data_IF_612000852812
#
_entry.id   IF_612000852812
#
_cell.length_a   1.000
_cell.length_b   1.000
_cell.length_c   1.000
_cell.angle_alpha   90.00
_cell.angle_beta   90.00
_cell.angle_gamma   90.00
#
_symmetry.space_group_name_H-M   'P 1'
#
loop_
_entity.id
_entity.type
_entity.pdbx_description
1 polymer ?
#
# COMPACT_ATOMS: atom_id res chain seq x y z
N UNK A 1 78.76 -30.46 20.08
CA UNK A 1 77.58 -29.78 19.76
C UNK A 1 76.31 -29.56 19.83
N UNK A 2 75.96 -28.78 19.87
CA UNK A 2 74.72 -27.63 20.33
C UNK A 2 73.54 -27.98 18.63
N UNK A 3 72.65 -28.64 19.58
CA UNK A 3 71.47 -28.86 18.23
C UNK A 3 70.62 -27.82 18.80
N UNK A 4 70.72 -26.97 17.93
CA UNK A 4 69.62 -25.51 17.99
C UNK A 4 68.57 -26.49 16.94
N UNK A 5 67.43 -27.09 17.57
CA UNK A 5 66.02 -27.45 16.71
C UNK A 5 65.48 -25.87 16.23
N UNK A 6 65.59 -26.00 14.59
CA UNK A 6 65.17 -24.78 14.42
C UNK A 6 63.61 -24.50 14.52
N UNK A 7 62.69 -24.38 15.45
CA UNK A 7 61.24 -24.41 15.22
C UNK A 7 60.67 -23.62 14.38
N UNK A 8 60.20 -24.08 13.18
CA UNK A 8 59.36 -22.98 12.41
C UNK A 8 58.28 -22.34 13.51
N UNK A 9 58.39 -21.55 13.26
CA UNK A 9 57.07 -20.03 14.03
C UNK A 9 56.12 -20.53 13.83
N UNK A 10 55.04 -20.87 14.81
CA UNK A 10 53.82 -21.56 14.62
C UNK A 10 52.65 -20.14 14.65
N UNK A 11 52.38 -20.24 13.81
CA UNK A 11 51.52 -19.26 13.08
C UNK A 11 50.70 -19.00 13.68
N UNK A 12 49.98 -17.80 14.77
CA UNK A 12 48.93 -17.62 15.53
C UNK A 12 48.20 -16.22 15.26
N UNK A 13 46.82 -16.81 15.36
CA UNK A 13 45.90 -15.62 15.18
C UNK A 13 44.45 -15.69 16.50
N UNK A 14 44.10 -14.40 16.71
CA UNK A 14 42.81 -14.66 17.64
C UNK A 14 41.82 -14.97 17.15
N UNK A 15 41.25 -16.32 18.22
CA UNK A 15 39.78 -16.83 17.85
C UNK A 15 38.68 -15.98 17.46
N UNK A 16 38.27 -15.80 16.83
CA UNK A 16 36.64 -14.44 16.83
C UNK A 16 35.46 -14.41 17.78
N UNK A 17 35.90 -15.77 18.21
CA UNK A 17 34.79 -15.69 19.50
C UNK A 17 34.86 -15.33 21.18
N UNK A 18 36.37 -16.06 21.57
CA UNK A 18 37.08 -15.84 22.68
C UNK A 18 38.22 -14.46 23.04
N UNK A 19 38.91 -14.48 21.75
CA UNK A 19 39.67 -13.00 21.18
C UNK A 19 40.75 -13.76 22.29
N UNK A 20 40.99 -14.79 22.08
CA UNK A 20 42.38 -15.56 22.81
C UNK A 20 43.35 -16.31 21.60
N UNK A 21 44.81 -15.76 21.41
CA UNK A 21 45.45 -16.10 20.53
C UNK A 21 45.32 -17.59 20.57
N UNK A 22 45.67 -18.59 19.50
CA UNK A 22 45.52 -20.08 18.93
C UNK A 22 46.14 -20.12 17.94
N UNK A 23 46.76 -21.56 18.14
CA UNK A 23 47.91 -22.15 16.72
C UNK A 23 47.10 -22.62 15.89
N UNK A 24 47.40 -22.05 14.69
CA UNK A 24 46.32 -22.84 13.29
C UNK A 24 47.08 -23.85 12.48
N UNK A 25 46.98 -24.92 12.03
CA UNK A 25 47.16 -25.90 10.80
C UNK A 25 46.86 -25.00 9.13
N UNK A 26 45.60 -24.74 9.43
CA UNK A 26 45.37 -24.23 8.00
C UNK A 26 45.15 -22.66 8.21
N UNK A 27 45.70 -21.91 7.27
CA UNK A 27 45.42 -20.53 7.33
C UNK A 27 44.03 -19.65 7.52
N UNK A 28 42.59 -20.62 6.76
CA UNK A 28 41.57 -19.95 7.04
C UNK A 28 40.68 -20.50 8.42
N UNK A 29 41.26 -21.69 9.62
CA UNK A 29 40.75 -21.55 10.52
C UNK A 29 40.51 -20.70 11.32
N UNK A 30 39.79 -20.08 11.67
CA UNK A 30 38.95 -18.97 12.43
C UNK A 30 38.56 -19.27 14.12
N UNK A 31 38.86 -20.35 14.28
CA UNK A 31 38.12 -20.72 15.90
C UNK A 31 39.19 -21.39 16.80
N UNK A 32 39.55 -21.20 17.43
CA UNK A 32 40.41 -21.86 18.40
C UNK A 32 40.02 -23.94 19.13
N UNK A 33 38.57 -23.70 19.06
CA UNK A 33 38.02 -24.76 19.29
C UNK A 33 36.39 -25.06 18.68
N UNK A 34 35.99 -26.26 18.31
CA UNK A 34 34.97 -27.00 18.11
C UNK A 34 33.63 -25.58 18.76
N UNK A 35 34.01 -25.88 20.21
CA UNK A 35 32.86 -24.92 21.31
C UNK A 35 33.04 -23.57 20.72
N UNK A 36 34.00 -23.10 20.15
CA UNK A 36 33.86 -21.38 20.51
C UNK A 36 33.42 -21.34 18.59
N UNK A 37 33.26 -22.16 17.95
CA UNK A 37 32.70 -22.15 16.42
C UNK A 37 31.45 -22.04 16.40
N UNK A 38 31.01 -23.26 17.61
CA UNK A 38 29.57 -23.56 17.90
C UNK A 38 29.34 -22.41 19.15
N UNK A 39 29.88 -21.76 19.39
CA UNK A 39 29.17 -20.61 20.22
C UNK A 39 29.21 -19.10 19.48
N UNK A 40 29.63 -18.99 18.53
CA UNK A 40 29.77 -18.38 17.69
C UNK A 40 28.95 -17.90 16.56
N UNK A 41 28.74 -19.48 15.97
CA UNK A 41 27.38 -19.49 15.61
C UNK A 41 26.22 -19.40 16.30
N UNK A 42 25.72 -19.59 17.26
CA UNK A 42 24.74 -19.46 18.11
C UNK A 42 24.58 -18.14 18.29
N UNK A 43 25.24 -17.30 19.10
CA UNK A 43 25.91 -15.65 19.07
C UNK A 43 25.05 -15.03 17.98
N UNK A 44 26.06 -15.59 16.90
CA UNK A 44 25.05 -14.78 15.33
C UNK A 44 23.58 -15.12 14.95
N UNK A 45 23.64 -16.30 15.33
CA UNK A 45 21.98 -16.41 14.89
C UNK A 45 20.89 -15.79 16.14
N UNK A 46 21.69 -15.86 17.51
CA UNK A 46 20.59 -14.95 17.97
C UNK A 46 21.00 -12.89 17.36
N UNK A 47 21.46 -12.93 17.32
CA UNK A 47 21.31 -11.52 16.76
C UNK A 47 20.88 -11.61 15.38
N UNK A 48 21.02 -12.18 14.79
CA UNK A 48 20.25 -12.17 13.60
C UNK A 48 18.89 -12.46 13.66
N UNK A 49 18.50 -12.79 14.80
CA UNK A 49 16.82 -13.09 14.91
C UNK A 49 16.30 -11.93 16.27
N UNK A 50 17.23 -11.59 17.03
CA UNK A 50 16.65 -9.69 17.64
C UNK A 50 16.64 -9.29 16.27
N UNK A 51 17.59 -9.17 15.35
CA UNK A 51 17.54 -7.97 14.46
C UNK A 51 16.27 -8.49 13.57
N UNK A 52 15.58 -9.27 13.19
CA UNK A 52 14.55 -9.70 12.65
C UNK A 52 13.74 -9.23 13.44
N UNK A 53 13.56 -9.47 14.61
CA UNK A 53 12.21 -9.16 15.61
C UNK A 53 12.16 -7.54 15.77
N UNK A 54 13.09 -7.14 15.89
CA UNK A 54 13.31 -5.49 15.77
C UNK A 54 12.63 -5.57 14.57
N UNK A 55 13.31 -5.28 13.39
CA UNK A 55 12.36 -5.26 11.87
C UNK A 55 10.89 -5.54 12.16
N UNK A 56 10.35 -6.21 12.33
CA UNK A 56 8.80 -6.79 12.57
C UNK A 56 8.91 -5.59 13.73
N UNK A 57 8.84 -5.71 14.51
CA UNK A 57 7.80 -4.94 15.92
C UNK A 57 8.30 -3.27 15.36
N UNK A 58 9.01 -3.05 14.83
CA UNK A 58 9.39 -1.89 14.22
C UNK A 58 8.53 -1.34 13.00
N UNK A 59 8.20 -2.43 12.50
CA UNK A 59 7.64 -1.97 10.59
C UNK A 59 6.48 -1.42 10.67
N UNK A 60 5.87 -0.54 9.54
CA UNK A 60 4.66 -0.01 9.89
C UNK A 60 3.50 -0.92 9.99
N UNK A 61 3.44 -2.42 9.69
CA UNK A 61 2.68 -3.20 9.44
C UNK A 61 2.35 -3.43 10.20
N UNK A 62 3.27 -3.83 11.51
CA UNK A 62 3.17 -4.47 12.57
C UNK A 62 2.36 -3.02 13.84
N UNK A 63 2.77 -2.00 13.20
CA UNK A 63 1.80 -0.41 14.20
C UNK A 63 0.55 -0.70 13.40
N UNK A 64 0.26 -1.24 11.71
CA UNK A 64 -1.20 -1.42 11.91
C UNK A 64 -1.55 -2.09 12.32
N UNK A 65 -1.32 -3.93 12.00
CA UNK A 65 -1.84 -5.19 13.10
C UNK A 65 -2.26 -4.39 14.64
N UNK A 66 -1.44 -3.60 15.51
CA UNK A 66 -1.85 -2.97 16.63
C UNK A 66 -2.91 -2.06 16.42
N UNK A 67 -3.10 -1.15 15.78
CA UNK A 67 -3.78 -0.15 16.05
C UNK A 67 -5.18 -1.33 15.71
N UNK A 68 -5.29 -2.18 14.81
CA UNK A 68 -6.53 -2.77 14.32
C UNK A 68 -7.01 -4.01 15.84
N UNK A 69 -5.96 -4.76 16.26
CA UNK A 69 -6.45 -5.15 18.24
C UNK A 69 -6.18 -4.24 18.74
N UNK A 70 -6.52 -3.19 18.58
CA UNK A 70 -6.75 -2.57 19.84
C UNK A 70 -8.04 -1.80 19.38
N UNK A 71 -8.35 -1.47 18.60
CA UNK A 71 -9.66 -1.03 17.33
C UNK A 71 -10.78 -2.55 17.87
N UNK A 72 -10.17 -3.95 17.79
CA UNK A 72 -10.83 -5.06 18.03
C UNK A 72 -10.71 -5.35 19.53
N UNK A 73 -10.05 -4.96 20.46
CA UNK A 73 -10.29 -5.01 21.57
C UNK A 73 -9.46 -6.79 22.06
N UNK A 74 -9.09 -6.88 21.24
CA UNK A 74 -8.29 -8.39 21.17
C UNK A 74 -6.73 -8.78 20.36
N UNK A 75 -6.15 -9.38 20.37
CA UNK A 75 -5.12 -9.78 19.72
C UNK A 75 -5.44 -11.35 18.85
N UNK A 76 -6.72 -11.79 19.36
CA UNK A 76 -7.19 -13.11 18.98
C UNK A 76 -7.96 -13.02 17.38
N UNK A 77 -8.07 -11.78 17.35
CA UNK A 77 -8.75 -11.19 15.71
C UNK A 77 -7.55 -11.85 14.66
N UNK A 78 -6.16 -11.44 15.33
CA UNK A 78 -5.16 -11.74 13.87
C UNK A 78 -5.34 -13.01 13.49
N UNK A 79 -4.80 -13.31 12.10
CA UNK A 79 -4.34 -14.76 11.61
C UNK A 79 -3.86 -15.24 12.20
N UNK A 80 -3.88 -17.27 11.80
CA UNK A 80 -3.19 -18.15 12.94
C UNK A 80 -1.66 -18.66 11.76
N UNK A 81 -2.05 -18.20 10.18
CA UNK A 81 -1.02 -18.97 9.64
C UNK A 81 -0.29 -18.05 8.55
N UNK A 82 1.02 -18.20 8.51
CA UNK A 82 1.66 -17.38 6.99
C UNK A 82 1.22 -17.14 6.15
N UNK A 83 0.54 -18.13 5.69
CA UNK A 83 -0.29 -17.61 4.28
C UNK A 83 -1.28 -16.65 4.22
N UNK A 84 -1.60 -16.74 5.50
CA UNK A 84 -2.62 -15.62 5.73
C UNK A 84 -2.16 -14.11 6.01
N UNK A 85 -1.67 -13.91 7.02
CA UNK A 85 -0.73 -13.25 7.04
C UNK A 85 0.32 -12.31 5.93
N UNK A 86 0.51 -13.50 4.50
CA UNK A 86 1.22 -13.03 3.46
C UNK A 86 -0.46 -12.15 2.45
N UNK A 87 -1.29 -12.92 2.53
CA UNK A 87 -2.60 -12.51 2.15
C UNK A 87 -2.75 -11.23 2.65
N UNK A 88 -3.25 -11.16 3.97
CA UNK A 88 -3.39 -9.42 4.80
C UNK A 88 -2.13 -8.35 4.25
N UNK A 89 -0.94 -8.77 4.17
CA UNK A 89 0.11 -8.27 3.70
C UNK A 89 -0.32 -7.58 2.57
N UNK A 90 -0.46 -8.74 1.88
CA UNK A 90 -0.75 -7.71 -0.08
C UNK A 90 -1.98 -6.48 0.72
N UNK A 91 -3.30 -7.01 0.85
CA UNK A 91 -3.95 -6.27 1.20
C UNK A 91 -3.46 -4.80 1.55
N UNK A 92 -2.73 -4.66 2.74
CA UNK A 92 -2.49 -3.55 3.32
C UNK A 92 -1.40 -2.58 2.26
N UNK A 93 -0.72 -3.34 1.91
CA UNK A 93 0.23 -2.78 0.75
C UNK A 93 -0.50 -2.35 -0.13
N UNK A 94 -1.43 -3.17 -0.97
CA UNK A 94 -2.18 -2.24 -1.88
C UNK A 94 -3.25 -1.25 -1.50
N UNK A 95 -3.82 -1.52 -0.56
CA UNK A 95 -4.14 0.60 0.12
C UNK A 95 -3.15 1.09 -0.21
N UNK A 96 -1.97 0.87 0.52
CA UNK A 96 -1.07 1.78 0.26
C UNK A 96 -0.62 2.87 -1.35
N UNK A 97 -0.81 1.49 -2.35
CA UNK A 97 -0.59 1.51 -3.89
C UNK A 97 -2.12 2.64 -4.24
N UNK A 98 -2.83 2.10 -3.80
CA UNK A 98 -4.40 2.62 -4.35
C UNK A 98 -4.13 4.59 -3.64
N UNK A 99 -3.69 4.50 -2.72
CA UNK A 99 -3.60 5.71 -2.27
C UNK A 99 -2.26 6.79 -2.38
N UNK A 100 -1.07 6.57 -3.60
CA UNK A 100 0.03 6.99 -4.26
C UNK A 100 0.79 7.03 -2.98
N UNK A 101 1.08 6.10 -2.10
CA UNK A 101 1.66 5.86 -0.88
C UNK A 101 1.43 6.94 0.18
N UNK A 102 0.53 7.31 0.50
CA UNK A 102 -0.07 8.91 1.28
C UNK A 102 -0.36 9.72 0.80
N UNK A 103 -0.24 10.14 -0.31
CA UNK A 103 -0.57 11.57 -1.20
C UNK A 103 -2.39 11.47 -1.21
N UNK A 104 -3.16 10.70 -1.17
CA UNK A 104 -4.67 10.63 -1.41
C UNK A 104 -5.01 10.01 0.19
N UNK A 105 -6.19 10.06 0.46
CA UNK A 105 -6.76 9.17 1.80
C UNK A 105 -8.08 8.65 0.86
N UNK A 106 -8.49 8.62 -0.75
CA UNK A 106 -9.83 8.43 -1.06
C UNK A 106 -10.29 6.61 -0.60
N UNK A 107 -9.01 6.08 -0.25
CA UNK A 107 -9.04 4.27 -0.19
C UNK A 107 -8.80 4.25 1.26
N UNK A 108 -9.67 3.31 2.21
CA UNK A 108 -8.83 2.17 3.32
C UNK A 108 -9.37 1.28 3.53
N UNK A 109 -8.55 0.52 4.22
CA UNK A 109 -8.78 -1.07 4.27
C UNK A 109 -10.45 -0.75 5.14
N UNK A 110 -11.26 -1.51 4.86
CA UNK A 110 -12.67 -1.61 5.31
C UNK A 110 -13.04 -3.16 5.56
N UNK A 111 -13.51 -3.71 6.80
CA UNK A 111 -14.37 -4.73 7.07
C UNK A 111 -15.49 -5.11 6.81
N UNK A 112 -15.78 -6.30 5.84
CA UNK A 112 -16.46 -6.93 5.20
C UNK A 112 -17.72 -7.15 6.29
N UNK A 113 -17.10 -8.03 7.74
CA UNK A 113 -17.82 -7.79 8.85
C UNK A 113 -17.15 -7.12 10.02
N UNK A 114 -17.89 -6.31 10.49
CA UNK A 114 -17.16 -4.87 11.35
C UNK A 114 -16.33 -5.56 12.29
N UNK A 115 -15.63 -4.81 12.56
CA UNK A 115 -14.56 -4.85 14.01
C UNK A 115 -15.20 -4.82 15.29
N UNK A 116 -16.54 -4.03 15.21
CA UNK A 116 -16.71 -3.72 16.44
C UNK A 116 -18.43 -4.52 16.55
N UNK A 117 -18.79 -5.62 16.80
CA UNK A 117 -20.15 -5.84 16.75
C UNK A 117 -20.97 -6.54 18.06
N UNK A 118 -22.24 -6.55 18.59
CA UNK A 118 -22.12 -7.37 19.88
C UNK A 118 -21.75 -8.50 20.44
N UNK A 119 -21.80 -9.69 19.43
CA UNK A 119 -21.81 -10.92 19.68
C UNK A 119 -20.78 -11.06 19.11
N UNK A 120 -19.78 -10.68 18.18
CA UNK A 120 -19.23 -11.09 17.35
C UNK A 120 -17.93 -9.71 17.28
N UNK A 121 -16.85 -10.10 16.37
CA UNK A 121 -15.72 -9.25 16.38
C UNK A 121 -14.89 -9.84 14.91
N UNK A 122 -15.54 -8.65 14.24
CA UNK A 122 -14.57 -9.03 12.69
C UNK A 122 -13.44 -9.09 12.68
N UNK A 123 -12.72 -10.30 11.97
CA UNK A 123 -11.29 -10.73 11.66
C UNK A 123 -10.09 -10.10 10.87
N UNK A 124 -9.35 -9.87 11.38
CA UNK A 124 -8.32 -9.03 10.74
C UNK A 124 -7.57 -9.83 9.37
N UNK A 125 -8.51 -10.50 8.82
CA UNK A 125 -7.95 -11.59 7.86
C UNK A 125 -7.88 -11.04 6.36
N UNK A 126 -7.57 -11.71 5.05
CA UNK A 126 -7.61 -10.80 3.94
C UNK A 126 -8.75 -11.24 3.43
N UNK A 127 -9.73 -12.08 3.49
CA UNK A 127 -11.10 -12.67 3.37
C UNK A 127 -12.08 -11.57 3.95
N UNK A 128 -11.58 -11.09 5.22
CA UNK A 128 -12.88 -10.31 6.16
C UNK A 128 -12.42 -8.70 5.48
N UNK A 129 -11.20 -8.66 4.64
CA UNK A 129 -10.92 -6.81 4.39
C UNK A 129 -11.03 -6.74 3.01
N UNK A 130 -11.24 -5.41 2.63
CA UNK A 130 -11.16 -4.81 1.28
C UNK A 130 -10.71 -3.61 1.24
N UNK A 131 -9.96 -3.44 0.34
CA UNK A 131 -9.51 -1.79 0.24
C UNK A 131 -10.47 -1.34 -1.11
N UNK A 132 -11.07 -0.62 0.16
CA UNK A 132 -12.47 0.54 -0.25
C UNK A 132 -12.39 2.44 -0.08
N UNK A 133 -13.91 2.94 -0.39
CA UNK A 133 -13.97 4.24 -0.10
C UNK A 133 -14.01 4.59 0.97
N UNK A 134 -12.98 5.38 1.51
CA UNK A 134 -12.72 5.42 3.61
C UNK A 134 -14.09 6.18 3.56
N UNK A 135 -14.50 7.31 3.09
CA UNK A 135 -15.70 8.32 3.31
C UNK A 135 -17.15 7.32 3.38
N UNK A 136 -17.30 5.95 3.08
CA UNK A 136 -18.54 5.12 2.68
C UNK A 136 -18.45 4.12 4.03
N UNK A 137 -17.16 3.91 4.19
CA UNK A 137 -16.30 2.87 5.37
C UNK A 137 -16.71 3.95 6.68
N UNK A 138 -16.52 5.10 6.85
CA UNK A 138 -17.18 5.57 8.20
C UNK A 138 -18.08 5.83 8.14
N UNK A 139 -19.01 5.62 7.07
CA UNK A 139 -20.78 5.66 7.17
C UNK A 139 -21.38 4.66 7.32
N UNK A 140 -20.77 3.35 6.57
CA UNK A 140 -21.61 2.26 6.87
C UNK A 140 -21.12 1.85 8.22
N UNK A 141 -20.22 2.18 9.16
CA UNK A 141 -19.89 1.76 10.55
C UNK A 141 -20.16 0.04 11.02
N UNK A 142 -20.85 -0.10 11.96
CA UNK A 142 -20.78 -1.58 12.47
C UNK A 142 -22.05 -2.42 12.02
N UNK A 143 -22.32 -1.87 10.64
CA UNK A 143 -23.44 -2.80 9.81
C UNK A 143 -22.90 -3.81 8.72
N UNK A 144 -23.52 -5.24 9.03
CA UNK A 144 -22.77 -6.67 8.18
C UNK A 144 -23.87 -7.22 7.68
N UNK A 145 -23.98 -7.35 6.42
CA UNK A 145 -24.83 -8.26 5.86
C UNK A 145 -24.79 -9.55 6.45
N UNK A 146 -25.50 -10.72 6.33
CA UNK A 146 -25.54 -11.63 6.81
C UNK A 146 -25.41 -12.75 6.27
N UNK A 147 -24.01 -13.41 7.30
CA UNK A 147 -22.79 -14.46 6.61
C UNK A 147 -21.61 -13.38 5.93
N UNK A 148 -21.81 -12.56 6.01
CA UNK A 148 -20.19 -11.60 4.87
C UNK A 148 -19.47 -11.65 5.86
N UNK A 149 -18.39 -11.67 5.16
CA UNK A 149 -17.09 -12.09 6.24
C UNK A 149 -16.61 -12.67 7.04
N UNK A 150 -15.35 -12.78 7.68
CA UNK A 150 -15.34 -13.64 9.14
C UNK A 150 -15.23 -12.85 10.37
N UNK A 151 -15.62 -13.49 11.50
CA UNK A 151 -15.61 -12.87 12.79
C UNK A 151 -15.24 -14.12 13.35
N UNK A 152 -14.92 -14.02 14.85
CA UNK A 152 -14.95 -14.88 15.98
C UNK A 152 -15.99 -14.25 17.04
N UNK A 153 -16.72 -15.41 18.15
CA UNK A 153 -17.32 -14.78 18.94
C UNK A 153 -16.48 -14.28 19.92
N UNK A 154 -17.20 -12.98 20.85
CA UNK A 154 -16.68 -12.39 21.90
C UNK A 154 -16.52 -13.57 23.15
N UNK A 155 -17.69 -14.56 23.38
CA UNK A 155 -17.88 -15.35 24.88
C UNK A 155 -16.24 -16.26 24.51
N UNK A 156 -15.65 -16.34 23.24
CA UNK A 156 -14.57 -17.28 23.12
C UNK A 156 -13.48 -16.67 23.19
N UNK A 157 -13.22 -15.64 23.91
CA UNK A 157 -11.68 -14.29 24.00
C UNK A 157 -11.39 -14.77 25.16
N UNK A 158 -9.99 -14.64 25.27
CA UNK A 158 -9.23 -15.21 26.38
C UNK A 158 -9.10 -13.93 27.02
N UNK A 159 -9.38 -13.73 28.55
CA UNK A 159 -8.85 -12.24 29.26
C UNK A 159 -7.39 -12.00 29.19
N UNK A 160 -6.29 -12.82 28.83
CA UNK A 160 -5.02 -12.58 28.77
C UNK A 160 -4.69 -12.10 27.19
N UNK A 161 -5.48 -11.88 26.68
CA UNK A 161 -5.47 -11.24 24.82
C UNK A 161 -5.80 -9.77 24.78
N UNK A 162 -6.88 -9.50 25.92
CA UNK A 162 -7.86 -8.43 25.26
C UNK A 162 -6.87 -7.39 25.40
N UNK A 163 -6.99 -6.56 24.40
CA UNK A 163 -6.28 -4.80 24.47
C UNK A 163 -7.30 -3.94 24.70
N UNK A 164 -6.72 -2.33 25.45
CA UNK A 164 -7.82 -1.65 25.68
C UNK A 164 -7.30 -0.69 24.20
N UNK A 165 -8.13 0.62 24.06
CA UNK A 165 -7.91 1.68 23.03
C UNK A 165 -6.67 2.01 23.67
N UNK A 166 -6.93 2.82 24.87
CA UNK A 166 -5.91 3.35 25.61
C UNK A 166 -4.40 3.04 25.86
N UNK A 167 -4.38 1.51 25.61
CA UNK A 167 -2.78 0.94 25.49
C UNK A 167 -2.12 1.64 24.34
N UNK A 168 -0.96 1.67 25.24
CA UNK A 168 0.27 1.84 24.35
C UNK A 168 0.47 0.76 23.41
N UNK A 169 0.79 1.20 21.79
CA UNK A 169 0.93 0.77 20.46
C UNK A 169 2.11 -0.48 20.73
N UNK A 170 3.28 0.40 21.30
CA UNK A 170 4.46 -0.71 21.93
C UNK A 170 4.03 -2.03 22.46
N UNK A 171 2.76 -1.85 23.81
CA UNK A 171 2.68 -3.33 24.70
C UNK A 171 2.13 -3.92 23.51
N UNK A 172 0.93 -3.48 23.11
CA UNK A 172 -0.09 -4.44 21.54
C UNK A 172 1.18 -5.32 20.98
N UNK A 173 2.01 -4.63 20.56
CA UNK A 173 3.27 -5.09 19.60
C UNK A 173 3.88 -6.25 20.60
N UNK A 174 4.08 -6.11 21.54
CA UNK A 174 5.01 -7.11 22.54
C UNK A 174 4.05 -8.45 22.65
N UNK A 175 2.52 -8.12 23.21
CA UNK A 175 1.36 -9.11 23.12
C UNK A 175 1.29 -9.65 21.63
N UNK A 176 0.96 -9.15 20.62
CA UNK A 176 1.18 -9.78 18.99
C UNK A 176 2.19 -10.87 19.02
N UNK A 177 3.28 -10.22 19.47
CA UNK A 177 4.58 -11.33 19.44
C UNK A 177 4.47 -12.20 20.18
N UNK A 178 4.20 -12.34 21.28
CA UNK A 178 3.74 -13.43 22.55
C UNK A 178 2.74 -13.87 22.39
N UNK A 179 1.87 -13.70 21.30
CA UNK A 179 0.58 -14.41 21.36
C UNK A 179 1.24 -15.44 19.87
N UNK A 180 1.90 -14.55 18.69
CA UNK A 180 1.72 -15.64 17.46
C UNK A 180 3.48 -16.88 18.18
N UNK A 181 4.14 -15.74 18.57
CA UNK A 181 5.30 -16.54 19.21
C UNK A 181 6.57 -16.03 18.08
N UNK A 182 8.22 -15.78 19.13
CA UNK A 182 9.02 -15.17 17.96
C UNK A 182 9.37 -16.06 16.82
N UNK A 183 9.69 -17.18 17.13
CA UNK A 183 9.88 -17.57 15.77
C UNK A 183 9.00 -17.78 14.59
N UNK A 184 7.92 -17.64 15.03
CA UNK A 184 6.80 -17.39 13.83
C UNK A 184 7.04 -16.06 13.27
N UNK A 185 6.92 -14.54 14.77
CA UNK A 185 7.08 -13.44 13.86
C UNK A 185 8.56 -13.38 12.95
N UNK A 186 9.41 -14.33 13.48
CA UNK A 186 10.56 -14.29 12.59
C UNK A 186 10.80 -14.65 10.94
N UNK A 187 10.00 -15.84 10.84
CA UNK A 187 9.48 -16.76 9.84
C UNK A 187 8.53 -15.61 8.79
N UNK A 188 7.77 -15.08 9.23
CA UNK A 188 7.09 -14.03 9.19
C UNK A 188 7.78 -13.06 8.27
N UNK A 189 8.88 -12.42 9.37
CA UNK A 189 9.80 -11.31 8.73
C UNK A 189 10.68 -11.16 7.53
N UNK A 190 11.02 -12.72 7.55
CA UNK A 190 11.79 -13.26 6.44
C UNK A 190 10.62 -12.92 5.23
N UNK A 191 9.45 -13.45 5.51
CA UNK A 191 8.30 -13.71 4.04
C UNK A 191 8.01 -12.47 3.71
N UNK A 192 7.76 -11.58 4.51
CA UNK A 192 7.27 -10.09 3.76
C UNK A 192 8.05 -9.40 3.91
N UNK A 193 9.67 -9.84 4.18
CA UNK A 193 10.84 -8.53 4.01
C UNK A 193 10.31 -7.31 4.89
N UNK A 194 10.04 -7.36 5.75
CA UNK A 194 9.44 -6.23 6.92
C UNK A 194 10.53 -5.76 6.93
N UNK A 195 10.29 -4.27 6.69
CA UNK A 195 11.67 -3.02 7.49
C UNK A 195 11.03 -2.38 8.51
N UNK A 196 11.58 -1.56 9.28
CA UNK A 196 11.39 -0.42 10.20
C UNK A 196 10.70 0.34 9.37
N UNK A 197 9.72 0.87 10.14
CA UNK A 197 9.04 2.26 9.08
C UNK A 197 10.34 3.15 9.10
N UNK A 198 9.56 4.49 8.20
CA UNK A 198 10.70 5.34 7.89
C UNK A 198 11.07 6.26 8.90
N UNK A 199 9.84 6.62 9.77
CA UNK A 199 10.05 7.25 11.22
C UNK A 199 11.48 6.37 12.14
N UNK A 200 11.06 5.08 11.97
CA UNK A 200 12.21 4.59 13.42
C UNK A 200 13.38 4.41 12.45
N UNK A 201 13.74 4.47 11.47
CA UNK A 201 14.81 3.88 10.52
C UNK A 201 15.60 5.31 10.37
N UNK A 202 15.04 6.81 10.46
CA UNK A 202 15.73 7.98 10.28
C UNK A 202 15.92 8.18 12.16
N UNK A 203 15.14 7.91 12.99
CA UNK A 203 15.29 7.84 14.64
C UNK A 203 16.50 6.95 14.72
N UNK A 204 16.53 5.83 14.29
CA UNK A 204 17.42 4.85 14.76
C UNK A 204 19.23 5.40 13.80
N UNK A 205 19.44 6.08 12.72
CA UNK A 205 20.38 6.77 12.21
C UNK A 205 20.78 7.97 13.31
N UNK A 206 19.33 9.11 13.66
CA UNK A 206 20.11 9.87 14.44
C UNK A 206 20.65 9.04 15.70
N UNK A 207 20.23 8.15 16.66
CA UNK A 207 20.64 7.85 17.51
C UNK A 207 22.05 7.12 17.36
N UNK A 208 22.61 6.69 16.53
CA UNK A 208 23.54 5.87 15.74
C UNK A 208 24.97 7.49 15.75
N UNK A 209 24.32 8.30 15.02
CA UNK A 209 25.21 9.35 15.07
C UNK A 209 25.43 10.08 15.71
N UNK A 210 26.66 10.20 16.48
CA UNK A 210 27.19 11.09 17.59
C UNK A 210 27.70 12.32 17.13
N UNK A 211 25.85 13.33 17.04
CA UNK A 211 26.76 15.26 16.61
C UNK A 211 25.76 15.84 17.89
N UNK A 212 26.47 16.70 18.09
CA UNK A 212 26.04 17.84 19.30
C UNK A 212 25.26 18.34 18.85
N UNK A 213 24.23 18.66 17.56
CA UNK A 213 23.01 19.05 17.00
C UNK A 213 21.83 18.34 17.47
N UNK A 214 22.29 16.99 17.93
CA UNK A 214 20.90 16.06 17.85
C UNK A 214 20.75 16.37 19.33
N UNK A 215 19.42 16.25 19.51
CA UNK A 215 18.84 16.08 20.66
C UNK A 215 18.68 15.27 21.55
N UNK A 216 18.70 15.16 22.91
CA UNK A 216 18.28 13.82 23.84
C UNK A 216 17.21 13.29 23.03
N UNK A 217 17.25 11.63 23.64
CA UNK A 217 16.39 10.51 22.99
C UNK A 217 15.28 10.61 23.27
N UNK A 218 14.56 11.58 24.44
CA UNK A 218 13.44 11.72 24.84
C UNK A 218 12.98 12.98 24.44
N UNK A 219 13.58 13.77 23.61
CA UNK A 219 13.60 14.81 22.83
C UNK A 219 12.67 14.58 21.54
N UNK A 220 13.87 13.57 20.83
CA UNK A 220 13.52 12.89 19.89
C UNK A 220 12.33 11.54 19.33
N UNK A 221 11.62 11.34 20.86
CA UNK A 221 10.82 10.37 20.71
C UNK A 221 9.92 11.45 20.58
N UNK A 222 9.78 12.67 21.60
CA UNK A 222 8.44 13.71 20.45
C UNK A 222 8.63 13.74 19.42
N UNK A 223 9.26 14.00 18.29
CA UNK A 223 9.29 14.73 16.91
C UNK A 223 8.40 14.32 16.22
N UNK A 224 7.90 14.43 15.22
CA UNK A 224 6.77 14.35 13.85
C UNK A 224 8.40 13.45 13.01
N UNK A 225 7.78 12.56 12.04
CA UNK A 225 8.20 12.07 11.16
C UNK A 225 9.06 12.83 10.21
N UNK A 226 8.28 13.82 9.83
CA UNK A 226 8.88 15.23 8.89
C UNK A 226 10.11 16.11 9.75
N UNK A 227 9.85 16.15 11.49
CA UNK A 227 11.43 16.56 11.71
C UNK A 227 11.99 15.83 12.41
N UNK A 228 11.95 15.19 12.11
CA UNK A 228 12.77 13.99 12.70
C UNK A 228 13.35 13.72 11.05
N UNK A 229 13.05 13.67 9.88
CA UNK A 229 13.82 13.50 8.79
C UNK A 229 14.57 15.22 7.94
N UNK A 230 14.20 16.10 8.59
CA UNK A 230 14.34 17.72 8.20
C UNK A 230 15.99 16.87 9.24
N UNK A 231 15.74 16.92 10.24
CA UNK A 231 17.01 16.82 11.92
C UNK A 231 17.98 16.39 10.95
N UNK A 232 17.41 14.92 10.24
CA UNK A 232 18.31 14.34 9.48
C UNK A 232 18.87 14.87 8.24
N UNK A 233 18.23 15.89 7.31
CA UNK A 233 18.64 16.19 6.91
C UNK A 233 20.03 17.28 6.71
N UNK A 234 19.86 18.06 7.78
CA UNK A 234 20.37 19.44 8.47
C UNK A 234 21.89 18.69 8.97
N UNK A 235 22.08 17.51 9.77
CA UNK A 235 22.61 16.59 10.02
C UNK A 235 23.74 16.33 8.43
N UNK A 236 23.47 15.26 7.89
CA UNK A 236 23.52 15.32 6.86
C UNK A 236 24.15 15.58 5.65
N UNK A 237 23.76 16.91 6.11
CA UNK A 237 24.48 18.18 4.58
C UNK A 237 23.84 17.54 3.16
N UNK A 238 22.69 17.25 3.13
CA UNK A 238 21.64 16.35 2.35
C UNK A 238 20.21 17.30 1.73
N UNK A 239 20.03 17.98 1.14
CA UNK A 239 18.56 18.16 0.80
C UNK A 239 17.80 16.62 0.57
N UNK A 240 16.52 16.92 1.10
CA UNK A 240 15.39 15.55 0.76
C UNK A 240 14.87 15.47 -0.36
N UNK A 241 15.60 14.78 -1.12
CA UNK A 241 15.12 14.44 -2.80
C UNK A 241 13.70 14.13 -2.56
N UNK A 242 12.82 15.09 -3.82
CA UNK A 242 11.53 14.97 -3.66
C UNK A 242 11.41 13.18 -4.84
N UNK A 243 10.55 12.54 -4.15
CA UNK A 243 10.36 11.18 -5.24
C UNK A 243 9.23 11.45 -6.51
N UNK A 244 9.67 11.84 -7.44
CA UNK A 244 8.15 11.66 -8.85
C UNK A 244 7.52 10.78 -8.82
N UNK A 245 6.37 10.19 -8.08
CA UNK A 245 5.39 8.81 -8.99
C UNK A 245 4.75 9.73 -10.01
N UNK A 246 4.30 8.09 -10.35
CA UNK A 246 3.32 8.23 -12.16
C UNK A 246 2.15 8.05 -10.90
N UNK A 247 1.12 9.35 -11.25
CA UNK A 247 -0.18 9.06 -11.18
C UNK A 247 -0.92 8.04 -11.45
N UNK A 248 -0.47 6.87 -11.03
CA UNK A 248 -1.41 5.90 -11.21
C UNK A 248 -2.56 5.89 -10.63
N UNK A 249 -4.09 6.07 -11.21
CA UNK A 249 -5.31 5.59 -10.83
C UNK A 249 -5.90 5.80 -12.34
N UNK A 250 -6.08 4.95 -12.66
CA UNK A 250 -7.03 3.92 -13.64
C UNK A 250 -8.80 3.97 -12.55
N UNK A 251 -9.29 4.91 -12.82
CA UNK A 251 -10.96 4.88 -12.39
C UNK A 251 -11.59 3.43 -12.40
N UNK A 252 -11.81 3.18 -11.47
CA UNK A 252 -12.41 1.58 -11.27
C UNK A 252 -11.43 0.53 -10.63
N UNK A 253 -9.78 0.87 -11.32
CA UNK A 253 -9.08 -0.62 -10.73
C UNK A 253 -8.98 -1.05 -9.23
N UNK A 254 -9.59 0.12 -8.38
CA UNK A 254 -9.28 -0.69 -7.44
C UNK A 254 -10.55 -1.68 -7.03
N UNK A 255 -11.48 -1.35 -7.36
CA UNK A 255 -12.92 -2.01 -7.47
C UNK A 255 -12.32 -3.22 -8.11
N UNK A 256 -12.44 -2.79 -9.65
CA UNK A 256 -11.96 -4.37 -10.23
C UNK A 256 -11.26 -5.34 -9.77
N UNK A 257 -9.90 -4.41 -8.91
CA UNK A 257 -9.28 -5.65 -8.37
C UNK A 257 -9.52 -6.31 -6.91
N UNK A 258 -10.33 -6.16 -6.31
CA UNK A 258 -10.85 -6.30 -5.04
C UNK A 258 -11.87 -7.31 -5.51
N UNK A 259 -12.58 -7.32 -6.59
CA UNK A 259 -13.14 -8.09 -6.62
C UNK A 259 -12.83 -9.14 -7.10
N UNK A 260 -11.61 -9.14 -7.60
CA UNK A 260 -11.33 -10.60 -8.78
C UNK A 260 -10.37 -10.81 -7.43
N UNK A 261 -9.93 -10.37 -6.65
CA UNK A 261 -9.46 -11.23 -5.42
C UNK A 261 -10.46 -11.69 -4.59
N UNK A 262 -11.52 -11.14 -4.44
CA UNK A 262 -13.06 -11.30 -3.68
C UNK A 262 -13.15 -12.83 -3.73
N UNK A 263 -13.06 -13.16 -5.23
CA UNK A 263 -14.15 -14.59 -5.77
C UNK A 263 -13.19 -15.54 -5.17
N UNK A 264 -11.66 -15.99 -4.80
CA UNK A 264 -11.61 -16.75 -4.05
C UNK A 264 -12.01 -17.33 -2.91
N UNK A 265 -13.47 -16.20 -2.09
CA UNK A 265 -13.86 -16.38 -0.72
C UNK A 265 -15.34 -16.24 -1.28
N UNK A 266 -15.86 -15.91 -2.32
CA UNK A 266 -17.25 -15.51 -2.49
C UNK A 266 -17.19 -15.71 -4.63
N UNK A 267 -17.46 -16.44 -4.41
CA UNK A 267 -17.26 -16.84 -6.74
C UNK A 267 -18.59 -16.41 -7.05
N UNK A 268 -19.92 -16.02 -6.16
CA UNK A 268 -20.51 -15.29 -7.38
C UNK A 268 -20.14 -14.19 -7.46
N UNK A 269 -19.32 -13.55 -7.24
CA UNK A 269 -18.65 -12.34 -7.14
C UNK A 269 -18.17 -12.43 -9.25
N UNK A 270 -17.56 -13.52 -9.95
CA UNK A 270 -17.31 -13.84 -11.32
C UNK A 270 -18.18 -12.93 -11.84
N UNK A 271 -19.49 -13.20 -11.54
CA UNK A 271 -20.93 -12.21 -12.63
C UNK A 271 -20.55 -10.62 -12.45
N UNK A 272 -20.26 -10.38 -11.15
CA UNK A 272 -20.30 -8.93 -10.88
C UNK A 272 -19.04 -8.54 -11.78
N UNK A 273 -18.05 -9.34 -11.84
CA UNK A 273 -16.69 -8.89 -12.48
C UNK A 273 -17.28 -8.48 -14.30
N UNK A 274 -17.99 -9.39 -14.77
CA UNK A 274 -18.13 -9.50 -16.13
C UNK A 274 -18.69 -7.88 -16.42
N UNK A 275 -19.77 -8.17 -15.49
CA UNK A 275 -20.63 -7.00 -15.48
C UNK A 275 -19.87 -5.37 -15.56
N UNK A 276 -19.19 -5.53 -14.03
CA UNK A 276 -18.08 -4.07 -14.24
C UNK A 276 -17.61 -4.26 -15.29
N UNK A 277 -16.67 -4.91 -15.99
CA UNK A 277 -16.00 -5.01 -17.10
C UNK A 277 -16.48 -4.57 -18.52
N UNK A 278 -17.35 -5.48 -18.89
CA UNK A 278 -18.83 -4.63 -19.95
C UNK A 278 -19.05 -3.11 -19.44
N UNK A 279 -18.92 -2.51 -18.68
CA UNK A 279 -19.05 -1.10 -18.38
C UNK A 279 -18.03 -0.12 -18.14
N UNK A 280 -16.59 -0.60 -17.91
CA UNK A 280 -15.36 -0.06 -17.26
C UNK A 280 -15.23 1.37 -18.24
N UNK A 281 -15.68 0.57 -19.95
CA UNK A 281 -15.22 1.92 -20.54
C UNK A 281 -15.77 2.95 -20.49
N UNK A 282 -17.18 2.51 -20.36
CA UNK A 282 -18.37 3.92 -20.36
C UNK A 282 -17.98 4.81 -18.64
N UNK A 283 -17.21 3.97 -17.44
CA UNK A 283 -17.37 4.15 -16.72
C UNK A 283 -15.97 5.52 -16.55
N UNK A 284 -14.97 4.94 -17.18
CA UNK A 284 -13.78 5.28 -17.08
C UNK A 284 -13.91 7.05 -17.98
N UNK A 285 -14.68 7.03 -19.18
CA UNK A 285 -15.29 7.66 -19.67
C UNK A 285 -16.21 8.65 -19.28
N UNK A 286 -17.07 8.87 -18.18
CA UNK A 286 -17.97 8.92 -17.70
C UNK A 286 -16.96 9.81 -16.05
N UNK A 287 -15.78 9.76 -15.32
CA UNK A 287 -15.29 9.91 -14.47
C UNK A 287 -14.06 11.06 -15.36
N UNK A 288 -13.41 10.41 -16.67
CA UNK A 288 -12.65 12.17 -17.17
C UNK A 288 -13.99 13.08 -17.48
N UNK A 289 -14.76 12.54 -18.13
CA UNK A 289 -15.93 13.69 -18.37
C UNK A 289 -16.20 14.73 -16.82
N UNK A 290 -16.33 13.89 -15.58
CA UNK A 290 -16.58 14.83 -14.39
C UNK A 290 -15.24 15.59 -14.27
N UNK A 291 -14.11 14.90 -14.31
CA UNK A 291 -12.71 15.59 -13.57
C UNK A 291 -12.41 16.64 -14.51
N UNK A 292 -12.54 16.78 -15.84
CA UNK A 292 -11.11 17.10 -16.91
C UNK A 292 -12.95 17.97 -17.59
N UNK A 293 -13.61 17.42 -18.25
CA UNK A 293 -15.07 17.57 -18.88
C UNK A 293 -15.60 19.03 -18.20
N UNK A 294 -15.76 20.19 -18.83
CA UNK A 294 -15.99 21.69 -18.18
C UNK A 294 -17.22 21.43 -18.35
N UNK A 295 -18.37 20.76 -17.45
CA UNK A 295 -19.48 20.49 -17.55
C UNK A 295 -20.20 21.61 -16.70
N UNK A 296 -21.64 22.02 -17.30
CA UNK A 296 -21.78 23.12 -16.04
C UNK A 296 -22.19 22.67 -14.76
N UNK A 297 -22.76 23.28 -13.83
CA UNK A 297 -22.97 22.91 -12.65
C UNK A 297 -24.04 22.03 -12.33
N UNK A 298 -25.33 22.31 -13.18
CA UNK A 298 -26.07 21.51 -13.07
C UNK A 298 -25.95 19.87 -13.65
N UNK A 299 -25.49 19.82 -14.40
CA UNK A 299 -25.40 18.44 -14.87
C UNK A 299 -23.84 17.76 -14.34
N UNK A 300 -23.11 18.55 -13.35
CA UNK A 300 -22.02 18.26 -12.62
C UNK A 300 -22.79 17.31 -11.57
N UNK A 301 -23.99 18.70 -10.59
CA UNK A 301 -24.36 17.70 -9.49
C UNK A 301 -25.26 16.83 -9.66
N UNK A 302 -26.70 16.64 -11.01
CA UNK A 302 -26.62 15.38 -11.33
C UNK A 302 -26.00 14.13 -11.58
N UNK A 303 -24.46 14.57 -12.23
CA UNK A 303 -23.20 13.36 -12.53
C UNK A 303 -22.65 12.93 -11.22
N UNK A 304 -22.75 13.79 -10.08
CA UNK A 304 -22.15 13.24 -8.83
C UNK A 304 -23.38 12.72 -8.10
N UNK A 305 -24.44 12.90 -8.16
CA UNK A 305 -25.54 12.11 -7.48
C UNK A 305 -25.14 10.63 -7.83
N UNK A 306 -25.60 10.39 -9.17
CA UNK A 306 -25.20 9.23 -9.79
C UNK A 306 -24.09 8.30 -9.59
N UNK A 307 -22.97 8.85 -9.22
CA UNK A 307 -21.68 8.10 -9.61
C UNK A 307 -21.86 8.20 -7.70
N UNK A 308 -22.63 8.68 -6.92
CA UNK A 308 -22.15 8.50 -5.72
C UNK A 308 -23.07 7.15 -5.55
N UNK A 309 -23.96 7.00 -6.47
CA UNK A 309 -25.07 5.79 -6.42
C UNK A 309 -24.43 4.45 -7.00
N UNK A 310 -23.10 4.93 -7.75
CA UNK A 310 -22.34 3.71 -8.65
C UNK A 310 -21.50 3.49 -7.33
N UNK A 311 -20.49 4.42 -6.49
CA UNK A 311 -19.44 3.98 -5.50
C UNK A 311 -20.19 3.66 -4.04
N UNK A 312 -21.75 3.46 -4.21
CA UNK A 312 -22.37 2.65 -2.85
C UNK A 312 -22.82 1.72 -3.58
N UNK A 313 -23.08 1.23 -4.72
CA UNK A 313 -23.31 -0.09 -5.09
C UNK A 313 -21.69 -0.94 -4.90
N UNK A 314 -20.79 0.01 -5.32
CA UNK A 314 -19.43 -0.92 -5.12
C UNK A 314 -18.97 -1.64 -4.15
N UNK A 315 -19.22 -0.33 -3.28
CA UNK A 315 -18.87 -0.38 -1.91
C UNK A 315 -20.09 -1.47 -1.37
N UNK A 316 -21.38 -1.51 -1.35
CA UNK A 316 -22.24 -2.98 -0.87
C UNK A 316 -21.99 -4.45 -1.07
N UNK A 317 -21.48 -4.23 -2.15
CA UNK A 317 -21.35 -5.62 -3.13
C UNK A 317 -19.59 -5.81 -2.23
N UNK A 318 -19.18 -5.02 -2.06
CA UNK A 318 -17.42 -5.64 -1.68
C UNK A 318 -17.96 -5.76 0.08
N UNK A 319 -18.71 -5.63 0.72
CA UNK A 319 -19.63 -5.93 1.89
C UNK A 319 -20.43 -6.77 1.85
N UNK A 320 -20.40 -7.55 1.40
CA UNK A 320 -21.41 -8.81 1.07
C UNK A 320 -22.37 -9.05 0.59
N UNK A 321 -23.12 -7.30 -0.26
CA UNK A 321 -24.40 -7.66 -0.44
C UNK A 321 -24.27 -8.49 -2.37
N UNK A 322 -25.83 -9.30 -2.29
CA UNK A 322 -25.56 -9.96 -3.19
C UNK A 322 -25.15 -9.71 -4.96
N UNK A 323 -24.13 -10.43 -5.18
CA UNK A 323 -23.44 -10.22 -6.94
C UNK A 323 -24.75 -9.91 -7.68
N UNK A 324 -26.20 -10.54 -7.57
CA UNK A 324 -27.27 -10.45 -8.36
C UNK A 324 -27.79 -8.81 -8.64
N UNK A 325 -27.97 -8.55 -7.30
CA UNK A 325 -28.31 -6.85 -7.26
C UNK A 325 -27.29 -6.10 -7.71
N UNK A 326 -26.13 -5.87 -7.45
CA UNK A 326 -24.79 -4.88 -8.21
C UNK A 326 -25.27 -5.11 -9.74
N UNK A 327 -25.37 -6.61 -10.49
CA UNK A 327 -25.56 -6.75 -12.06
C UNK A 327 -26.36 -6.19 -12.12
N UNK A 328 -27.93 -6.21 -11.78
CA UNK A 328 -28.83 -5.40 -12.17
C UNK A 328 -29.28 -4.17 -12.24
N UNK A 329 -28.06 -3.43 -11.71
CA UNK A 329 -27.86 -1.73 -11.46
C UNK A 329 -27.11 -1.35 -12.15
N UNK A 330 -25.73 -1.73 -12.29
CA UNK A 330 -24.52 -1.36 -12.45
C UNK A 330 -24.52 -0.45 -14.27
N UNK A 331 -24.77 -1.86 -14.96
CA UNK A 331 -25.62 -1.33 -16.64
C UNK A 331 -26.32 0.00 -16.63
N UNK A 332 -27.15 0.10 -15.82
CA UNK A 332 -28.77 1.27 -15.95
C UNK A 332 -27.19 2.10 -15.22
N UNK A 333 -26.78 2.09 -14.33
CA UNK A 333 -26.52 3.62 -13.85
C UNK A 333 -25.20 4.21 -14.11
N UNK A 334 -24.61 3.32 -14.75
CA UNK A 334 -23.50 3.82 -15.74
C UNK A 334 -24.31 4.76 -17.05
N UNK A 335 -25.15 3.80 -17.58
CA UNK A 335 -25.63 4.16 -19.23
C UNK A 335 -26.36 5.45 -18.59
N UNK A 336 -27.17 5.61 -17.51
CA UNK A 336 -27.37 7.07 -17.03
C UNK A 336 -26.34 8.12 -16.89
N UNK A 337 -25.60 7.57 -16.35
CA UNK A 337 -23.90 8.91 -16.15
C UNK A 337 -23.37 9.14 -17.28
N UNK A 338 -23.30 7.98 -18.18
CA UNK A 338 -23.18 8.38 -19.77
C UNK A 338 -24.00 9.39 -20.33
N UNK A 339 -24.83 8.88 -20.52
CA UNK A 339 -26.36 9.68 -20.75
C UNK A 339 -26.38 11.47 -20.21
N UNK A 340 -25.93 11.54 -19.19
CA UNK A 340 -25.90 12.75 -18.89
C UNK A 340 -24.43 13.53 -18.70
N UNK A 341 -23.47 12.92 -19.14
CA UNK A 341 -22.33 13.19 -19.55
C UNK A 341 -22.49 13.86 -20.99
N UNK A 342 -22.87 13.54 -21.75
CA UNK A 342 -23.39 13.77 -23.06
C UNK A 342 -24.36 14.67 -23.18
N UNK A 343 -25.20 14.81 -22.54
CA UNK A 343 -26.28 15.94 -22.64
C UNK A 343 -25.72 17.14 -23.27
N UNK A 344 -26.16 17.70 -24.30
CA UNK A 344 -26.25 19.46 -24.60
C UNK A 344 -25.68 20.06 -23.97
N UNK A 345 -24.99 20.97 -24.07
CA UNK A 345 -24.65 21.78 -22.83
C UNK A 345 -25.56 23.35 -23.56
N UNK A 346 -26.47 23.04 -22.79
CA UNK A 346 -27.74 24.42 -23.65
C UNK A 346 -27.07 25.97 -22.84
N UNK A 347 -27.21 26.70 -23.48
CA UNK A 347 -27.11 28.35 -22.79
C UNK A 347 -27.74 28.69 -21.67
N UNK A 348 -29.05 28.33 -21.26
CA UNK A 348 -29.76 28.29 -20.26
C UNK A 348 -29.17 27.83 -19.16
N UNK A 349 -28.28 26.79 -19.72
CA UNK A 349 -27.86 25.47 -17.95
C UNK A 349 -26.66 26.68 -17.73
N UNK A 350 -26.16 27.99 -18.01
CA UNK A 350 -24.71 28.65 -17.94
C UNK A 350 -24.90 30.19 -17.86
N UNK A 351 -24.32 30.78 -16.58
CA UNK A 351 -24.48 32.13 -16.54
C UNK A 351 -24.08 32.86 -17.75
N UNK A 352 -24.46 33.94 -18.35
CA UNK A 352 -23.77 34.68 -19.53
C UNK A 352 -21.97 34.48 -20.09
N UNK A 353 -21.76 34.72 -18.48
CA UNK A 353 -19.80 34.83 -18.86
C UNK A 353 -19.77 33.34 -18.73
N UNK A 354 -20.38 32.37 -18.31
CA UNK A 354 -19.83 31.32 -17.80
C UNK A 354 -20.06 30.42 -19.64
N UNK A 355 -21.37 30.75 -20.28
CA UNK A 355 -21.16 30.77 -21.49
C UNK A 355 -20.35 31.22 -22.14
N UNK A 356 -20.02 32.37 -22.73
CA UNK A 356 -19.13 32.93 -23.13
C UNK A 356 -17.51 32.35 -23.11
N UNK A 357 -17.35 31.67 -21.56
CA UNK A 357 -16.16 30.98 -21.63
C UNK A 357 -16.24 29.99 -22.56
N UNK A 358 -17.08 29.25 -22.44
CA UNK A 358 -17.64 27.67 -23.18
C UNK A 358 -17.45 28.20 -24.38
N UNK A 359 -17.69 28.76 -25.30
CA UNK A 359 -17.80 28.98 -26.79
C UNK A 359 -16.85 29.45 -27.15
N UNK A 360 -15.83 30.30 -26.28
CA UNK A 360 -14.51 31.12 -26.66
C UNK A 360 -13.77 29.28 -26.88
N UNK A 361 -14.19 28.45 -25.45
CA UNK A 361 -12.95 27.22 -25.56
C UNK A 361 -13.56 26.32 -26.58
N UNK A 362 -14.68 26.14 -27.21
CA UNK A 362 -15.23 25.53 -28.47
C UNK A 362 -14.17 25.75 -29.56
N UNK A 363 -14.17 27.23 -29.28
CA UNK A 363 -13.44 28.01 -30.60
C UNK A 363 -11.96 27.26 -30.54
N UNK A 364 -11.69 27.84 -29.51
CA UNK A 364 -9.95 27.41 -29.20
C UNK A 364 -9.58 25.76 -29.47
N UNK A 365 -10.48 24.89 -29.38
CA UNK A 365 -10.36 23.57 -29.38
C UNK A 365 -10.30 22.70 -30.66
N UNK A 366 -11.74 23.63 -31.35
CA UNK A 366 -11.58 23.56 -32.80
C UNK A 366 -10.41 23.85 -33.54
N UNK A 367 -10.02 25.31 -33.63
CA UNK A 367 -8.73 25.47 -34.07
C UNK A 367 -7.80 24.60 -33.59
N UNK A 368 -7.48 24.20 -32.42
CA UNK A 368 -6.19 23.30 -32.48
C UNK A 368 -6.49 21.77 -33.10
N UNK A 369 -7.60 21.42 -33.44
CA UNK A 369 -7.64 20.27 -33.81
C UNK A 369 -7.16 20.41 -35.58
N UNK A 370 -8.26 21.33 -35.56
CA UNK A 370 -7.71 22.16 -37.15
C UNK A 370 -6.31 22.10 -38.06
N UNK A 371 -5.54 22.55 -36.67
CA UNK A 371 -4.17 22.99 -36.63
C UNK A 371 -3.42 21.71 -36.59
N UNK A 372 -3.94 20.54 -35.67
CA UNK A 372 -3.21 18.98 -35.53
C UNK A 372 -3.45 18.51 -37.06
N UNK A 373 -4.46 18.33 -37.13
CA UNK A 373 -5.08 17.39 -39.02
C UNK A 373 -4.31 18.58 -39.74
N UNK A 374 -3.63 19.81 -40.03
CA UNK A 374 -3.19 20.37 -40.90
C UNK A 374 -1.48 19.80 -40.73
N UNK A 375 -1.13 20.08 -39.53
CA UNK A 375 0.18 19.52 -39.43
C UNK A 375 0.51 17.96 -39.42
N UNK A 376 -0.40 17.26 -39.14
CA UNK A 376 -0.55 15.65 -39.77
C UNK A 376 -0.19 15.55 -41.35
N UNK A 377 -0.89 16.32 -42.08
CA UNK A 377 -0.72 16.55 -43.42
C UNK A 377 0.07 16.81 -43.76
N UNK A 378 1.02 17.96 -43.47
CA UNK A 378 2.01 18.34 -43.68
C UNK A 378 3.37 17.45 -43.74
N UNK A 379 3.38 16.87 -42.35
CA UNK A 379 4.32 15.85 -42.05
C UNK A 379 4.30 14.67 -43.28
N UNK A 380 2.71 13.94 -43.38
CA UNK A 380 2.85 13.26 -44.83
C UNK A 380 3.50 13.27 -45.87
N UNK A 381 2.85 14.75 -46.42
CA UNK A 381 3.60 15.30 -47.77
C UNK A 381 4.73 15.01 -47.62
N UNK A 382 5.54 16.01 -46.82
CA UNK A 382 7.13 16.35 -46.31
C UNK A 382 7.58 14.51 -46.24
N UNK A 383 7.31 13.85 -45.96
CA UNK A 383 7.25 11.91 -45.97
C UNK A 383 7.42 11.82 -47.41
N UNK A 384 6.41 11.76 -48.06
CA UNK A 384 6.58 11.42 -50.02
C UNK A 384 7.40 12.44 -50.30
N UNK A 385 7.67 13.49 -50.25
CA UNK A 385 8.72 14.60 -51.04
C UNK A 385 9.70 13.64 -51.33
N UNK A 386 10.12 13.19 -49.26
CA UNK A 386 11.19 12.70 -49.15
C UNK A 386 11.48 11.15 -49.78
N UNK A 387 10.99 10.58 -49.58
CA UNK A 387 10.59 9.33 -50.62
C UNK A 387 11.02 9.33 -51.83
N UNK A 388 10.43 10.29 -52.42
CA UNK A 388 10.36 10.87 -53.77
C UNK A 388 11.95 10.88 -54.41
N UNK A 389 12.52 12.12 -53.51
CA UNK A 389 13.68 12.68 -53.47
C UNK A 389 15.08 11.22 -52.92
N UNK A 390 14.72 10.50 -52.58
CA UNK A 390 15.55 9.21 -52.33
C UNK A 390 15.47 8.63 -53.27
N UNK A 391 14.06 7.83 -54.43
CA UNK A 391 14.24 7.03 -55.27
C UNK A 391 14.71 7.70 -56.35
N UNK A 392 15.18 9.09 -56.54
CA UNK A 392 15.16 9.98 -57.67
C UNK A 392 17.06 9.93 -57.71
N UNK A 393 17.83 9.87 -56.14
CA UNK A 393 19.09 9.96 -56.11
C UNK A 393 19.53 8.30 -56.33
N UNK A 394 18.32 6.99 -56.38
CA UNK A 394 18.69 5.91 -56.88
C UNK A 394 18.77 5.78 -58.42
N UNK A 395 18.14 6.30 -58.93
CA UNK A 395 18.14 5.88 -60.45
C UNK A 395 19.00 6.58 -60.89
N UNK A 396 19.78 7.77 -60.53
CA UNK A 396 21.13 8.56 -60.69
C UNK A 396 22.18 7.89 -60.81
#
# INVERSE_FOLDING_TARGET
>A
MTNTTNTKPCKQKLCKNCLQPFQYKRKTAEFCKEYCKKSNKAKRLKAQQEKRLYRAETSAFFYYLADECRRAGTVEVLPATLEDFQALHAVYKYRLKANNYGRDSEYSICHIFPVQHPFLIGTITADNLVVSYSKLNSKYSNTAFAGAGRSISRLSLLPKWRTSEEQPKKEVIKMIVEYLGADFVEKMQQLLKLQPAQRQQVFDWLIAHADERIPSVEKLEALTTQELSKLKALVSGKESGSFAYSDWQEYGAVFGHELRRLVQYRPELERAIEAWEATLEDYIGVELSRHYGKLPKRLTAKLDKVLQTIYAEQFSILHGSPASQFVQKIQTLVSEAKAIAAEPIAQSDMTTKEWADYQHRLIKDQLRKEAAEAHALYVEKRWIETQAAMSLKQAA
#
